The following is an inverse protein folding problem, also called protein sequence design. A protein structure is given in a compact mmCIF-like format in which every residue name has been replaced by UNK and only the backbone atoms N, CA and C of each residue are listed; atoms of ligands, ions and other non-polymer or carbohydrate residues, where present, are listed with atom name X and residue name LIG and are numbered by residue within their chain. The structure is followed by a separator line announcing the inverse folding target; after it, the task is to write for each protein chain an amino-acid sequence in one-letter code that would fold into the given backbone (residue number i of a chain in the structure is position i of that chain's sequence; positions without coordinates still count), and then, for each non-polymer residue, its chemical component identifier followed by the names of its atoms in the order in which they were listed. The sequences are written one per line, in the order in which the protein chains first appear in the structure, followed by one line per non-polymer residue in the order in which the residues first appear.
data_IF_090088167221
#
_entry.id   IF_090088167221
#
_cell.length_a   1.000
_cell.length_b   1.000
_cell.length_c   1.000
_cell.angle_alpha   90.00
_cell.angle_beta   90.00
_cell.angle_gamma   90.00
#
_symmetry.space_group_name_H-M   'P 1'
#
loop_
_entity.id
_entity.type
_entity.pdbx_description
1 polymer ?
#
# COMPACT_ATOMS: atom_id res chain seq x y z
N UNK A 1 -13.19 20.28 3.05
CA UNK A 1 -11.95 19.67 2.78
C UNK A 1 -11.38 19.77 1.47
N UNK A 2 -9.66 20.44 1.20
CA UNK A 2 -9.09 20.15 0.15
C UNK A 2 -8.23 19.21 0.10
N UNK A 3 -8.00 19.39 -1.50
CA UNK A 3 -7.12 17.87 -2.03
C UNK A 3 -5.98 17.30 -0.88
N UNK A 4 -5.45 18.92 -1.20
CA UNK A 4 -3.74 18.80 -0.11
C UNK A 4 -4.28 18.54 1.18
N UNK A 5 -5.38 18.87 1.49
CA UNK A 5 -5.69 18.18 2.99
C UNK A 5 -5.34 16.73 3.25
N UNK A 6 -6.29 15.92 2.13
CA UNK A 6 -6.60 14.69 2.24
C UNK A 6 -5.53 14.03 1.76
N UNK A 7 -4.51 15.13 1.07
CA UNK A 7 -3.37 13.84 0.90
C UNK A 7 -2.17 13.50 2.02
N UNK A 8 -2.42 14.62 2.52
CA UNK A 8 -1.28 14.78 3.83
C UNK A 8 -2.01 13.55 4.74
N UNK A 9 -2.97 13.58 5.13
CA UNK A 9 -4.07 12.53 6.01
C UNK A 9 -4.02 10.98 5.78
N UNK A 10 -4.26 10.87 4.15
CA UNK A 10 -3.83 9.67 3.76
C UNK A 10 -2.14 9.39 4.43
N UNK A 11 -1.42 10.23 3.55
CA UNK A 11 -0.20 9.61 3.30
C UNK A 11 0.30 9.02 5.13
N UNK A 12 -0.41 10.04 6.41
CA UNK A 12 0.04 9.82 6.97
C UNK A 12 -0.64 7.92 8.10
N UNK A 13 -1.92 8.10 7.58
CA UNK A 13 -2.70 6.77 8.05
C UNK A 13 -1.80 5.31 7.39
N UNK A 14 -1.82 5.77 5.61
CA UNK A 14 -0.94 4.76 4.95
C UNK A 14 0.80 4.42 5.96
N UNK A 15 1.37 5.42 6.02
CA UNK A 15 2.20 5.04 7.32
C UNK A 15 2.03 4.40 8.45
N UNK A 16 0.92 4.99 9.08
CA UNK A 16 1.24 4.10 10.30
C UNK A 16 0.63 2.67 10.52
N UNK A 17 -0.65 1.94 9.10
CA UNK A 17 -0.50 1.01 8.81
C UNK A 17 0.85 0.21 8.46
N UNK A 18 1.48 1.22 7.46
CA UNK A 18 2.68 0.28 7.41
C UNK A 18 3.56 -0.15 8.71
N UNK A 19 3.73 0.75 9.76
CA UNK A 19 4.56 0.26 10.93
C UNK A 19 3.44 -0.81 11.54
N UNK A 20 2.74 -0.64 11.90
CA UNK A 20 1.61 -1.55 12.15
C UNK A 20 1.92 -3.30 11.49
N UNK A 21 2.01 -3.37 10.03
CA UNK A 21 1.85 -4.42 9.28
C UNK A 21 3.41 -4.50 9.96
N UNK A 22 4.10 -3.93 9.58
CA UNK A 22 5.85 -4.42 9.89
C UNK A 22 6.20 -5.18 11.53
N UNK A 23 5.06 -4.51 12.04
CA UNK A 23 5.15 -5.12 13.52
C UNK A 23 4.53 -6.65 13.81
N UNK A 24 3.07 -6.13 13.64
CA UNK A 24 2.65 -7.42 13.28
C UNK A 24 2.89 -8.89 12.54
N UNK A 25 3.86 -8.69 11.53
CA UNK A 25 4.52 -9.30 10.86
C UNK A 25 5.81 -10.29 11.61
N UNK A 26 6.03 -9.95 12.77
CA UNK A 26 6.84 -10.49 13.74
C UNK A 26 8.24 -11.78 12.96
N UNK A 27 9.21 -10.49 12.79
CA UNK A 27 10.32 -11.46 12.65
C UNK A 27 11.06 -12.46 11.83
N UNK A 28 10.26 -13.18 11.13
CA UNK A 28 10.30 -14.59 10.16
C UNK A 28 8.91 -14.64 9.79
N UNK A 29 8.26 -14.98 8.52
CA UNK A 29 7.77 -15.37 8.01
C UNK A 29 6.28 -15.12 8.44
N UNK A 30 5.85 -14.25 8.12
CA UNK A 30 4.35 -14.02 8.43
C UNK A 30 3.76 -14.40 7.02
N UNK A 31 2.43 -15.02 7.83
CA UNK A 31 1.42 -15.19 6.64
C UNK A 31 1.31 -13.77 5.54
N UNK A 32 1.17 -14.31 4.16
CA UNK A 32 0.81 -12.99 3.39
C UNK A 32 -0.64 -12.08 3.74
N UNK A 33 -0.56 -10.90 4.41
CA UNK A 33 -2.07 -10.95 4.53
C UNK A 33 -2.38 -9.40 3.74
N UNK A 34 -3.43 -9.34 2.46
CA UNK A 34 -3.59 -8.32 1.54
C UNK A 34 -4.40 -6.96 2.74
N UNK A 35 -3.55 -5.88 2.23
CA UNK A 35 -4.24 -4.85 2.66
C UNK A 35 -5.35 -4.33 1.43
N UNK A 36 -6.01 -4.29 1.49
CA UNK A 36 -7.36 -3.60 0.76
C UNK A 36 -7.73 -2.32 1.31
N UNK A 37 -7.66 -1.08 0.60
CA UNK A 37 -8.05 0.45 1.07
C UNK A 37 -9.07 0.46 -0.25
N UNK A 38 -9.91 0.74 0.40
CA UNK A 38 -11.26 1.26 -0.30
C UNK A 38 -11.83 2.80 -0.06
N UNK A 39 -12.65 3.54 -1.38
CA UNK A 39 -12.78 4.60 -1.49
C UNK A 39 -14.34 4.93 -1.51
N UNK A 40 -14.90 6.06 -1.49
CA UNK A 40 -16.39 6.31 -1.42
C UNK A 40 -16.47 6.37 -2.78
N UNK A 41 -17.41 5.60 -3.49
CA UNK A 41 -18.15 5.22 -5.30
C UNK A 41 -18.15 6.60 -5.88
N UNK A 42 -18.13 8.03 -5.53
CA UNK A 42 -18.08 9.39 -6.20
C UNK A 42 -17.00 10.06 -6.22
N UNK A 43 -16.00 9.56 -5.80
CA UNK A 43 -14.69 10.00 -5.56
C UNK A 43 -14.00 10.75 -7.09
N UNK A 44 -14.00 11.45 -6.81
CA UNK A 44 -13.31 12.65 -8.08
C UNK A 44 -12.13 11.83 -8.72
N UNK A 45 -12.03 11.44 -10.04
CA UNK A 45 -11.00 10.75 -10.77
C UNK A 45 -9.42 11.02 -10.23
N UNK A 46 -9.16 12.63 -9.66
CA UNK A 46 -8.37 12.97 -9.78
C UNK A 46 -7.57 12.93 -8.75
N UNK A 47 -8.52 13.31 -7.53
CA UNK A 47 -8.24 12.56 -6.11
C UNK A 47 -8.03 10.72 -5.94
N UNK A 48 -8.52 10.10 -6.71
CA UNK A 48 -8.23 8.68 -6.91
C UNK A 48 -6.96 8.33 -7.26
N UNK A 49 -6.58 8.90 -8.45
CA UNK A 49 -4.87 8.84 -8.52
C UNK A 49 -4.14 9.39 -8.01
N UNK A 50 -4.16 10.25 -7.34
CA UNK A 50 -3.39 10.95 -6.16
C UNK A 50 -3.05 9.67 -5.00
N UNK A 51 -4.33 9.32 -4.58
CA UNK A 51 -4.41 8.32 -3.27
C UNK A 51 -3.87 7.52 -3.43
N UNK A 52 -4.43 6.69 -4.76
CA UNK A 52 -3.56 5.17 -5.17
C UNK A 52 -2.16 5.11 -6.00
N UNK A 53 -1.62 6.59 -5.91
CA UNK A 53 -0.08 6.39 -6.32
C UNK A 53 0.54 6.83 -5.10
N UNK A 54 -0.05 7.06 -3.91
CA UNK A 54 0.79 6.76 -2.54
C UNK A 54 0.80 5.35 -2.07
N UNK A 55 0.42 4.56 -2.58
CA UNK A 55 0.73 3.18 -2.06
C UNK A 55 1.85 2.68 -2.32
N UNK A 56 1.99 2.93 -3.88
CA UNK A 56 3.81 1.81 -3.93
C UNK A 56 5.01 2.79 -3.29
N UNK A 57 4.66 4.38 -3.16
CA UNK A 57 5.16 5.15 -2.63
C UNK A 57 5.49 4.76 -1.00
N UNK A 58 4.62 4.54 -0.20
CA UNK A 58 5.06 3.85 1.19
C UNK A 58 5.54 2.38 1.30
N UNK A 59 4.60 1.57 0.43
CA UNK A 59 4.38 -0.24 0.63
C UNK A 59 5.20 -0.28 -0.67
N UNK A 60 6.16 -1.20 -0.38
CA UNK A 60 7.13 -1.62 -0.99
C UNK A 60 6.63 -2.50 -1.57
N UNK A 61 6.33 -2.70 -3.17
CA UNK A 61 5.68 -3.68 -4.45
C UNK A 61 6.81 -4.75 -4.27
N UNK A 62 6.49 -5.93 -4.24
CA UNK A 62 6.84 -7.32 -4.29
C UNK A 62 7.39 -7.16 -5.97
N UNK A 63 8.51 -7.61 -5.90
CA UNK A 63 9.02 -8.14 -7.24
C UNK A 63 8.48 -8.80 -8.05
N UNK A 64 8.59 -8.79 -9.76
CA UNK A 64 7.92 -10.30 -10.32
C UNK A 64 9.16 -11.76 -9.33
N UNK A 65 7.93 -12.69 -9.32
CA UNK A 65 8.64 -13.89 -9.27
C UNK A 65 9.61 -14.46 -10.23
N UNK A 66 11.29 -14.24 -9.88
CA UNK A 66 11.67 -15.03 -10.88
C UNK A 66 11.55 -16.80 -10.66
N UNK A 67 11.25 -17.27 -11.68
CA UNK A 67 11.23 -18.84 -11.78
C UNK A 67 12.09 -19.52 -11.89
N UNK A 68 12.85 -20.18 -11.01
CA UNK A 68 14.38 -21.27 -11.44
C UNK A 68 14.13 -21.93 -12.38
N UNK A 69 14.72 -21.37 -13.65
CA UNK A 69 15.24 -22.40 -14.36
C UNK A 69 15.46 -23.74 -13.99
N UNK A 70 15.33 -24.42 -13.98
CA UNK A 70 15.73 -26.14 -14.20
C UNK A 70 16.65 -26.00 -14.72
N UNK A 71 17.94 -26.14 -13.95
CA UNK A 71 19.20 -26.40 -14.76
C UNK A 71 19.28 -27.91 -15.29
N UNK A 72 19.26 -28.29 -16.27
CA UNK A 72 19.61 -28.94 -16.99
C UNK A 72 20.71 -29.54 -16.96
#
# INVERSE_FOLDING_TARGET
MTAAWCMRRAELVLKCVKGFVLEASGGGGADLRTLCATLPPDIRPALFSSLAALLPTIFRVSGPVRAKTAAQ
#
